data_IF_851743280926
#
_entry.id   IF_851743280926
#
_cell.length_a   1.000
_cell.length_b   1.000
_cell.length_c   1.000
_cell.angle_alpha   90.00
_cell.angle_beta   90.00
_cell.angle_gamma   90.00
#
_symmetry.space_group_name_H-M   'P 1'
#
loop_
_entity.id
_entity.type
_entity.pdbx_description
1 polymer ?
#
# COMPACT_ATOMS: atom_id res chain seq x y z
N UNK A 1 -21.21 16.48 24.48
CA UNK A 1 -22.17 15.63 23.75
C UNK A 1 -23.71 16.52 23.69
N UNK A 2 -23.89 17.80 24.30
CA UNK A 2 -25.46 18.56 24.22
C UNK A 2 -25.55 19.18 22.94
N UNK A 3 -24.08 20.01 22.46
CA UNK A 3 -24.68 20.94 21.08
C UNK A 3 -24.88 20.31 19.76
N UNK A 4 -25.08 19.18 19.63
CA UNK A 4 -25.24 18.26 18.55
C UNK A 4 -27.15 18.00 18.33
N UNK A 5 -27.17 18.04 19.59
CA UNK A 5 -28.83 17.65 19.80
C UNK A 5 -30.07 19.33 19.86
N UNK A 6 -29.59 20.30 19.92
CA UNK A 6 -30.19 21.28 20.07
C UNK A 6 -31.47 21.61 18.98
N UNK A 7 -30.51 21.59 17.72
CA UNK A 7 -31.43 21.83 16.58
C UNK A 7 -32.73 20.65 16.16
N UNK A 8 -32.29 20.03 16.70
CA UNK A 8 -33.45 18.69 17.04
C UNK A 8 -34.39 18.44 17.49
N UNK A 9 -33.73 19.24 18.72
CA UNK A 9 -34.85 19.11 20.05
C UNK A 9 -35.76 20.15 19.70
N UNK A 10 -35.10 21.48 19.26
CA UNK A 10 -36.27 22.64 18.99
C UNK A 10 -37.21 21.92 17.56
N UNK A 11 -36.74 21.53 16.92
CA UNK A 11 -37.57 21.15 15.55
C UNK A 11 -38.59 20.08 16.24
N UNK A 12 -38.48 19.25 17.32
CA UNK A 12 -39.67 18.06 17.83
C UNK A 12 -40.17 18.71 18.95
N UNK A 13 -39.58 19.77 19.64
CA UNK A 13 -40.35 21.02 20.24
C UNK A 13 -41.54 21.71 19.78
N UNK A 14 -41.10 22.63 18.74
CA UNK A 14 -42.08 23.06 17.64
C UNK A 14 -43.00 22.06 17.28
N UNK A 15 -42.47 20.66 16.71
CA UNK A 15 -43.66 19.94 16.40
C UNK A 15 -44.72 19.53 17.66
N UNK A 16 -43.90 19.27 18.74
CA UNK A 16 -45.31 18.96 19.90
C UNK A 16 -45.54 19.93 20.29
N UNK A 17 -45.21 21.21 20.14
CA UNK A 17 -46.06 22.45 20.59
C UNK A 17 -47.66 22.45 19.76
N UNK A 18 -46.74 22.59 18.29
CA UNK A 18 -47.80 22.58 16.90
C UNK A 18 -49.12 21.36 17.40
N UNK A 19 -48.79 19.98 17.98
CA UNK A 19 -49.38 19.23 17.68
C UNK A 19 -50.42 19.35 18.98
N UNK A 20 -50.01 19.92 20.25
CA UNK A 20 -50.23 19.75 21.34
C UNK A 20 -51.34 21.05 21.43
N UNK A 21 -51.17 22.03 20.55
CA UNK A 21 -52.08 23.33 20.41
C UNK A 21 -53.65 22.95 19.82
N UNK A 22 -53.49 22.06 18.89
CA UNK A 22 -54.59 21.55 18.04
C UNK A 22 -55.72 20.60 18.16
N UNK A 23 -56.55 20.40 19.03
CA UNK A 23 -57.53 19.25 19.59
C UNK A 23 -58.24 18.35 18.21
N UNK A 24 -57.64 18.79 16.98
CA UNK A 24 -57.64 17.46 15.52
C UNK A 24 -56.88 17.58 14.84
N UNK A 25 -56.16 16.36 15.11
CA UNK A 25 -54.86 16.34 15.00
C UNK A 25 -55.45 15.99 13.15
N UNK A 26 -54.92 16.73 12.05
CA UNK A 26 -55.07 16.29 10.63
C UNK A 26 -54.08 15.93 10.20
N UNK A 27 -54.80 14.69 9.51
CA UNK A 27 -54.01 13.64 8.59
C UNK A 27 -52.62 14.22 8.06
N UNK A 28 -52.57 15.64 7.64
CA UNK A 28 -51.69 16.49 6.84
C UNK A 28 -50.20 16.15 7.98
N UNK A 29 -50.47 16.71 9.52
CA UNK A 29 -49.72 16.66 10.43
C UNK A 29 -48.71 15.10 10.92
N UNK A 30 -49.72 14.28 10.84
CA UNK A 30 -49.27 12.90 11.06
C UNK A 30 -48.13 12.70 9.88
N UNK A 31 -48.78 13.20 8.36
CA UNK A 31 -48.18 12.83 7.18
C UNK A 31 -46.06 13.76 7.14
N UNK A 32 -47.02 14.57 8.09
CA UNK A 32 -45.36 15.60 8.36
C UNK A 32 -44.36 15.20 9.25
N UNK A 33 -45.03 14.92 10.61
CA UNK A 33 -44.41 13.71 11.65
C UNK A 33 -43.58 12.27 10.96
N UNK A 34 -44.32 12.24 10.66
CA UNK A 34 -43.60 10.45 9.78
C UNK A 34 -42.65 10.87 8.54
N UNK A 35 -43.08 12.02 7.59
CA UNK A 35 -42.01 12.73 7.26
C UNK A 35 -40.49 13.19 7.77
N UNK A 36 -40.53 13.76 8.65
CA UNK A 36 -39.66 14.53 9.48
C UNK A 36 -38.95 12.89 10.15
N UNK A 37 -39.48 11.66 10.55
CA UNK A 37 -38.55 10.55 11.22
C UNK A 37 -38.07 9.70 10.22
N UNK A 38 -38.71 9.85 9.34
CA UNK A 38 -38.00 9.55 7.73
C UNK A 38 -36.67 9.99 7.70
N UNK A 39 -36.88 11.26 7.37
CA UNK A 39 -35.35 12.43 6.97
C UNK A 39 -34.26 12.31 8.27
N UNK A 40 -34.86 12.48 9.39
CA UNK A 40 -33.71 11.84 10.80
C UNK A 40 -32.85 10.62 10.52
N UNK A 41 -33.92 9.67 10.42
CA UNK A 41 -33.72 8.19 10.06
C UNK A 41 -32.01 8.32 8.79
N UNK A 42 -33.10 9.32 8.06
CA UNK A 42 -31.92 8.72 6.80
C UNK A 42 -30.20 9.65 6.95
N UNK A 43 -30.65 11.02 7.55
CA UNK A 43 -29.62 11.71 7.76
C UNK A 43 -28.36 10.78 8.91
N UNK A 44 -28.94 10.33 9.41
CA UNK A 44 -28.18 8.96 10.78
C UNK A 44 -27.61 8.27 10.04
N UNK A 45 -28.24 7.75 9.00
CA UNK A 45 -27.78 6.51 8.20
C UNK A 45 -26.43 6.88 7.46
N UNK A 46 -26.81 8.61 6.81
CA UNK A 46 -26.02 9.17 6.14
C UNK A 46 -24.91 9.71 6.83
N UNK A 47 -24.85 10.04 8.00
CA UNK A 47 -23.57 10.47 9.02
C UNK A 47 -23.05 9.02 9.06
N UNK A 48 -23.50 8.28 9.52
CA UNK A 48 -22.69 7.32 9.83
C UNK A 48 -21.90 6.10 9.14
N UNK A 49 -22.58 6.10 7.61
CA UNK A 49 -21.74 5.98 6.23
C UNK A 49 -20.06 7.12 6.28
N UNK A 50 -20.88 8.57 5.80
CA UNK A 50 -19.64 9.42 5.71
C UNK A 50 -18.67 9.16 6.57
N UNK A 51 -18.99 9.15 8.39
CA UNK A 51 -18.20 9.39 9.22
C UNK A 51 -17.12 8.04 9.02
N UNK A 52 -17.38 7.01 8.59
CA UNK A 52 -16.33 5.53 8.46
C UNK A 52 -15.51 5.93 7.25
N UNK A 53 -16.52 7.06 5.87
CA UNK A 53 -15.80 7.02 4.66
C UNK A 53 -14.68 8.08 5.15
N UNK A 54 -14.80 9.16 5.81
CA UNK A 54 -13.98 9.99 6.33
C UNK A 54 -12.56 9.61 6.63
N UNK A 55 -12.87 8.56 7.65
CA UNK A 55 -11.63 7.80 8.42
C UNK A 55 -11.09 7.20 7.81
N UNK A 56 -11.64 6.55 6.76
CA UNK A 56 -10.98 5.88 5.60
C UNK A 56 -10.42 6.37 4.66
N UNK A 57 -10.86 7.81 3.90
CA UNK A 57 -10.30 8.05 3.19
C UNK A 57 -8.95 9.21 3.87
N UNK A 58 -9.26 9.68 5.41
CA UNK A 58 -8.03 10.18 5.96
C UNK A 58 -6.95 8.87 6.34
N UNK A 59 -7.27 7.61 6.67
CA UNK A 59 -6.21 6.69 6.80
C UNK A 59 -5.58 6.84 5.36
N UNK A 60 -6.25 6.35 3.74
CA UNK A 60 -5.78 6.09 2.68
C UNK A 60 -4.94 7.23 2.51
N UNK A 61 -5.26 8.69 2.98
CA UNK A 61 -4.40 9.93 2.44
C UNK A 61 -3.41 9.78 3.83
N UNK A 62 -3.20 9.33 4.53
CA UNK A 62 -2.42 9.39 5.15
C UNK A 62 -1.04 8.43 5.04
N UNK A 63 -1.41 7.36 5.02
CA UNK A 63 -0.30 6.27 3.95
C UNK A 63 -0.05 6.51 2.85
N UNK A 64 -0.87 7.13 1.98
CA UNK A 64 -0.05 7.81 0.39
C UNK A 64 0.76 8.67 1.15
N UNK A 65 0.61 9.44 1.40
CA UNK A 65 1.20 10.75 1.92
C UNK A 65 2.31 10.66 3.05
N UNK A 66 2.40 9.71 3.71
CA UNK A 66 3.27 9.84 4.59
C UNK A 66 4.17 8.26 4.64
N UNK A 67 3.56 7.61 3.97
CA UNK A 67 4.75 6.23 3.70
C UNK A 67 5.16 6.00 2.45
N UNK A 68 3.81 5.88 0.96
CA UNK A 68 4.17 5.61 -0.03
C UNK A 68 4.73 6.83 -0.63
N UNK A 69 4.72 7.96 -0.73
CA UNK A 69 4.77 9.14 -1.54
C UNK A 69 6.61 9.28 -1.31
N UNK A 70 6.64 9.13 -0.04
CA UNK A 70 8.71 9.62 0.58
C UNK A 70 9.22 8.37 0.16
N UNK A 71 8.82 7.30 0.24
CA UNK A 71 9.26 6.01 -0.13
C UNK A 71 9.59 5.83 -1.69
N UNK A 72 8.90 6.51 -2.66
CA UNK A 72 8.69 5.98 -4.22
C UNK A 72 10.62 6.56 -4.58
N UNK A 73 11.33 7.89 -4.40
CA UNK A 73 12.64 8.11 -4.26
C UNK A 73 13.31 6.80 -3.84
N UNK A 74 13.49 6.25 -2.53
CA UNK A 74 14.60 5.16 -1.90
C UNK A 74 14.04 4.21 -2.90
N UNK A 75 13.07 3.66 -3.24
CA UNK A 75 12.84 2.42 -4.25
C UNK A 75 13.67 3.03 -5.57
N UNK A 76 13.05 4.18 -6.22
CA UNK A 76 13.79 4.30 -7.61
C UNK A 76 15.23 4.12 -7.15
N UNK A 77 16.43 4.32 -6.22
CA UNK A 77 17.60 4.96 -6.18
C UNK A 77 17.79 3.50 -5.77
N UNK A 78 17.12 2.41 -5.22
CA UNK A 78 17.58 1.11 -4.63
C UNK A 78 17.37 0.18 -5.49
N UNK A 79 16.99 0.16 -6.51
CA UNK A 79 16.45 -0.20 -8.02
C UNK A 79 17.29 0.09 -8.79
N UNK A 80 17.68 1.49 -9.00
CA UNK A 80 18.54 1.46 -10.02
C UNK A 80 19.96 1.38 -9.49
N UNK A 81 20.60 1.39 -8.50
CA UNK A 81 21.76 1.14 -7.85
C UNK A 81 21.88 -0.55 -7.75
N UNK A 82 20.73 -1.64 -7.70
CA UNK A 82 20.61 -3.16 -7.93
C UNK A 82 20.83 -3.62 -9.18
N UNK A 83 20.30 -2.83 -10.27
CA UNK A 83 20.96 -3.01 -11.53
C UNK A 83 22.01 -2.87 -12.09
N UNK A 84 23.23 -1.64 -11.47
CA UNK A 84 24.26 -1.41 -11.57
C UNK A 84 25.26 -2.30 -11.12
N UNK A 85 24.94 -2.76 -9.43
CA UNK A 85 25.28 -4.08 -8.91
C UNK A 85 25.38 -4.89 -9.95
N UNK A 86 24.01 -5.74 -9.91
CA UNK A 86 24.46 -7.07 -10.82
C UNK A 86 25.38 -7.09 -12.33
N UNK A 87 25.15 -5.91 -12.58
CA UNK A 87 25.84 -5.79 -14.40
C UNK A 87 27.46 -5.97 -13.92
N UNK A 88 27.99 -5.03 -12.72
CA UNK A 88 29.26 -5.00 -12.28
C UNK A 88 29.32 -6.86 -11.46
N UNK A 89 28.77 -7.22 -11.14
CA UNK A 89 29.20 -8.49 -10.62
C UNK A 89 28.99 -9.68 -11.78
N UNK A 90 27.86 -9.42 -12.55
CA UNK A 90 28.25 -10.59 -13.64
C UNK A 90 29.46 -10.12 -14.39
N UNK A 91 29.69 -8.84 -14.51
CA UNK A 91 31.17 -8.55 -15.27
C UNK A 91 32.22 -9.08 -14.91
N UNK A 92 32.74 -9.30 -13.41
CA UNK A 92 33.28 -9.78 -12.10
C UNK A 92 33.41 -10.99 -12.54
N UNK A 93 32.33 -11.81 -12.78
CA UNK A 93 32.30 -13.65 -12.95
C UNK A 93 33.23 -13.47 -14.14
N UNK A 94 32.18 -12.89 -14.91
CA UNK A 94 32.90 -13.23 -16.57
C UNK A 94 33.93 -12.91 -17.22
N UNK A 95 34.92 -11.87 -16.28
CA UNK A 95 36.36 -11.50 -16.58
C UNK A 95 37.24 -12.30 -15.38
N UNK A 96 36.63 -13.50 -14.89
CA UNK A 96 37.51 -14.13 -13.88
C UNK A 96 38.35 -15.71 -14.84
N UNK A 97 39.29 -15.74 -15.30
CA UNK A 97 40.18 -16.46 -16.11
C UNK A 97 39.53 -17.75 -16.50
N UNK A 98 39.08 -18.32 -17.40
CA UNK A 98 38.87 -19.85 -17.67
C UNK A 98 39.50 -20.73 -17.44
N UNK A 99 39.84 -21.53 -16.33
CA UNK A 99 40.51 -22.85 -16.16
C UNK A 99 40.86 -23.14 -14.15
N UNK A 100 40.92 -24.21 -14.55
CA UNK A 100 41.07 -25.66 -13.55
C UNK A 100 40.29 -25.32 -11.77
N UNK A 101 39.49 -24.20 -11.50
CA UNK A 101 38.93 -23.73 -10.41
C UNK A 101 37.40 -23.21 -11.11
N UNK A 102 37.16 -24.02 -11.37
CA UNK A 102 35.38 -24.31 -11.19
C UNK A 102 35.11 -23.84 -9.52
N UNK A 103 35.33 -24.13 -8.75
CA UNK A 103 34.97 -23.99 -7.66
C UNK A 103 35.18 -22.57 -6.93
N UNK A 104 36.80 -21.80 -7.64
CA UNK A 104 36.42 -20.63 -7.09
C UNK A 104 35.43 -19.44 -7.78
N UNK A 105 34.84 -19.95 -8.59
CA UNK A 105 33.70 -19.30 -9.69
C UNK A 105 32.59 -19.37 -8.96
N UNK A 106 32.11 -20.77 -8.43
CA UNK A 106 30.73 -21.21 -7.80
C UNK A 106 31.05 -20.52 -5.94
N UNK A 107 31.85 -20.26 -5.46
CA UNK A 107 31.91 -20.01 -4.29
C UNK A 107 31.87 -18.33 -4.62
N UNK A 108 32.50 -17.73 -5.72
CA UNK A 108 32.26 -16.16 -5.69
C UNK A 108 30.37 -15.81 -6.50
N UNK A 109 30.31 -17.05 -7.01
CA UNK A 109 28.46 -16.61 -7.27
C UNK A 109 28.05 -16.86 -5.43
N UNK A 110 27.87 -17.89 -5.29
CA UNK A 110 27.55 -17.74 -3.71
C UNK A 110 27.46 -16.43 -2.58
N UNK A 111 29.15 -15.85 -2.65
CA UNK A 111 29.16 -14.86 -2.16
C UNK A 111 28.11 -13.90 -2.78
N UNK A 112 28.62 -13.13 -3.88
CA UNK A 112 27.47 -12.68 -4.63
C UNK A 112 25.95 -12.91 -4.25
N UNK A 113 25.08 -13.86 -4.16
CA UNK A 113 23.93 -13.94 -3.79
C UNK A 113 23.82 -13.89 -2.52
N UNK A 114 24.46 -14.49 -0.98
CA UNK A 114 24.76 -13.74 0.05
C UNK A 114 24.34 -12.25 0.09
N UNK A 115 25.64 -11.42 -0.61
CA UNK A 115 25.66 -10.05 -0.63
C UNK A 115 24.42 -9.11 -0.79
N UNK A 116 23.53 -9.77 -2.34
CA UNK A 116 22.73 -9.66 -3.18
C UNK A 116 21.88 -9.54 -1.94
N UNK A 117 21.47 -10.88 -1.80
CA UNK A 117 19.87 -11.37 -0.23
C UNK A 117 19.98 -10.06 0.86
N UNK A 118 21.32 -10.49 1.38
CA UNK A 118 21.30 -9.06 2.76
C UNK A 118 21.11 -7.64 2.06
N UNK A 119 21.40 -7.55 1.04
CA UNK A 119 21.31 -5.90 0.91
C UNK A 119 20.09 -5.78 0.50
N UNK A 120 19.05 -6.63 -0.55
CA UNK A 120 17.94 -6.86 -0.38
C UNK A 120 16.89 -6.74 0.31
N UNK A 121 17.42 -7.46 1.82
CA UNK A 121 16.59 -8.04 2.71
C UNK A 121 16.32 -7.22 3.51
N UNK A 122 17.35 -6.25 3.90
CA UNK A 122 17.97 -4.86 5.05
C UNK A 122 16.80 -3.83 4.41
N UNK A 123 16.93 -3.36 2.79
CA UNK A 123 15.69 -2.47 2.57
C UNK A 123 14.75 -3.10 2.47
N UNK A 124 13.94 -4.36 2.29
CA UNK A 124 12.67 -4.39 2.40
C UNK A 124 12.23 -4.68 3.56
N UNK A 125 12.89 -5.20 4.79
CA UNK A 125 12.34 -4.98 5.97
C UNK A 125 12.31 -4.03 6.27
N UNK A 126 12.73 -2.83 5.79
CA UNK A 126 12.61 -0.99 6.46
C UNK A 126 11.50 -1.01 6.13
N UNK A 127 11.47 -0.94 4.90
CA UNK A 127 9.88 -0.48 4.00
C UNK A 127 8.86 -1.74 4.57
N UNK A 128 9.08 -2.75 4.57
CA UNK A 128 7.97 -3.56 5.32
C UNK A 128 7.47 -2.97 6.70
N UNK A 129 7.83 -2.54 7.67
CA UNK A 129 7.88 -2.08 8.85
C UNK A 129 6.93 -1.17 8.95
N UNK A 130 7.34 0.21 8.14
CA UNK A 130 6.44 1.03 7.57
C UNK A 130 5.23 0.49 7.05
N UNK A 131 5.07 0.31 5.75
CA UNK A 131 3.89 -0.67 5.57
C UNK A 131 3.08 -1.49 6.23
N UNK A 132 3.53 -2.05 7.07
CA UNK A 132 3.00 -2.94 8.20
C UNK A 132 2.80 -2.15 9.62
N UNK A 133 2.80 -0.91 9.99
CA UNK A 133 2.31 -0.47 10.60
C UNK A 133 1.05 0.33 10.30
N UNK A 134 0.53 0.07 9.00
CA UNK A 134 -0.50 0.66 8.56
C UNK A 134 -1.17 -0.49 8.12
N UNK A 135 -0.71 -1.29 7.67
CA UNK A 135 -1.46 -3.19 7.24
C UNK A 135 -0.53 -4.32 7.43
N UNK A 136 -0.92 -5.06 7.89
CA UNK A 136 0.09 -6.03 8.87
C UNK A 136 0.26 -7.19 7.43
N UNK A 137 -0.99 -7.14 6.60
CA UNK A 137 -1.30 -7.98 5.32
C UNK A 137 -0.38 -7.33 4.33
N UNK A 138 -0.35 -5.99 3.91
CA UNK A 138 0.72 -5.64 3.33
C UNK A 138 2.26 -5.43 3.43
N UNK A 139 2.39 -5.25 4.39
CA UNK A 139 4.00 -5.78 5.11
C UNK A 139 4.11 -7.00 4.78
N UNK A 140 3.67 -8.14 5.11
CA UNK A 140 3.93 -9.15 4.82
C UNK A 140 3.65 -10.06 3.48
N UNK A 141 3.00 -9.10 2.63
CA UNK A 141 3.00 -9.40 0.83
C UNK A 141 4.16 -8.70 0.32
N UNK A 142 4.71 -7.39 0.59
CA UNK A 142 5.85 -6.69 0.73
C UNK A 142 7.50 -7.84 0.91
N UNK A 143 7.13 -8.69 1.91
CA UNK A 143 8.21 -9.74 2.06
C UNK A 143 8.18 -11.17 1.28
N UNK A 144 6.82 -11.40 0.40
CA UNK A 144 6.98 -12.06 -0.44
C UNK A 144 7.60 -12.03 -1.71
N UNK A 145 7.70 -10.49 -2.03
CA UNK A 145 7.89 -9.82 -2.99
C UNK A 145 9.87 -9.42 -3.22
N UNK A 146 10.24 -9.57 -2.05
CA UNK A 146 11.19 -9.20 -1.66
C UNK A 146 11.69 -10.77 -1.92
N UNK A 147 11.51 -11.79 -1.45
CA UNK A 147 12.13 -13.29 -2.23
C UNK A 147 11.75 -13.33 -3.83
N UNK A 148 10.52 -12.86 -4.46
CA UNK A 148 10.91 -13.04 -5.51
C UNK A 148 12.50 -11.94 -6.31
N UNK A 149 12.71 -11.11 -5.69
CA UNK A 149 13.47 -10.18 -6.09
C UNK A 149 14.66 -11.16 -5.63
N UNK A 150 14.98 -11.28 -4.73
CA UNK A 150 16.35 -12.08 -4.33
C UNK A 150 16.45 -13.39 -5.39
N UNK A 151 15.44 -14.09 -5.83
CA UNK A 151 15.26 -15.35 -6.66
C UNK A 151 15.90 -14.79 -8.18
N UNK A 152 15.05 -13.34 -8.25
CA UNK A 152 15.65 -12.72 -10.11
C UNK A 152 17.04 -12.53 -10.22
N UNK A 153 17.12 -11.74 -9.10
CA UNK A 153 18.51 -11.37 -8.77
C UNK A 153 19.96 -12.59 -8.87
N UNK A 154 19.42 -13.55 -8.35
CA UNK A 154 20.57 -14.84 -8.07
C UNK A 154 20.55 -15.56 -9.51
N UNK A 155 19.42 -15.56 -9.87
CA UNK A 155 19.24 -16.01 -11.35
C UNK A 155 20.09 -15.40 -12.72
N UNK A 156 19.55 -14.13 -12.35
CA UNK A 156 20.15 -13.07 -13.40
C UNK A 156 22.11 -13.26 -12.81
N UNK A 157 22.35 -13.49 -12.10
CA UNK A 157 23.97 -13.65 -11.42
C UNK A 157 24.25 -15.18 -12.25
N UNK A 158 23.76 -16.02 -12.07
CA UNK A 158 23.83 -17.13 -12.31
C UNK A 158 24.29 -17.85 -13.75
N UNK A 159 23.02 -16.86 -14.92
CA UNK A 159 23.37 -16.74 -16.10
C UNK A 159 24.85 -16.07 -16.55
N UNK A 160 25.55 -15.47 -15.96
CA UNK A 160 26.64 -14.85 -15.97
C UNK A 160 27.28 -15.01 -17.69
N UNK A 161 27.18 -15.95 -18.20
CA UNK A 161 27.97 -16.63 -19.45
C UNK A 161 26.88 -15.48 -20.80
N UNK A 162 25.64 -15.28 -20.93
CA UNK A 162 24.78 -15.03 -21.60
C UNK A 162 25.09 -13.22 -21.61
N UNK A 163 26.41 -12.86 -22.18
CA UNK A 163 27.01 -11.31 -22.88
C UNK A 163 25.70 -10.60 -23.30
N UNK A 164 24.75 -11.43 -24.31
CA UNK A 164 23.74 -9.91 -24.80
C UNK A 164 22.69 -9.99 -23.46
N UNK A 165 22.64 -10.56 -22.83
CA UNK A 165 21.24 -10.24 -21.77
C UNK A 165 21.58 -8.80 -20.47
N UNK A 166 22.77 -8.26 -20.72
CA UNK A 166 22.77 -6.99 -19.72
C UNK A 166 21.58 -6.81 -20.02
N UNK A 167 20.52 -5.97 -20.76
CA UNK A 167 19.47 -5.01 -21.27
C UNK A 167 18.29 -5.70 -20.30
N UNK A 168 18.64 -7.06 -20.79
CA UNK A 168 17.31 -8.03 -19.78
C UNK A 168 17.78 -8.12 -18.02
N UNK A 169 19.03 -7.43 -17.34
CA UNK A 169 19.08 -7.28 -16.03
C UNK A 169 18.18 -5.85 -15.54
N UNK A 170 18.36 -5.26 -16.74
CA UNK A 170 17.23 -4.01 -16.43
C UNK A 170 16.01 -3.94 -16.20
N UNK A 171 15.76 -5.04 -17.54
CA UNK A 171 14.02 -5.24 -17.62
C UNK A 171 13.33 -6.01 -16.39
N UNK A 172 13.96 -7.00 -16.34
CA UNK A 172 13.91 -8.03 -15.21
C UNK A 172 13.28 -7.27 -13.94
N UNK A 173 14.80 -6.71 -13.31
CA UNK A 173 14.72 -5.68 -12.18
C UNK A 173 14.01 -4.59 -12.37
N UNK A 174 14.03 -3.68 -13.24
CA UNK A 174 12.75 -2.55 -13.39
C UNK A 174 11.46 -3.01 -13.64
N UNK A 175 10.90 -4.43 -14.22
CA UNK A 175 9.54 -4.72 -14.02
C UNK A 175 8.99 -5.45 -12.71
N UNK A 176 9.67 -5.92 -12.03
CA UNK A 176 9.74 -5.87 -10.40
C UNK A 176 9.17 -4.82 -9.95
N UNK A 177 10.10 -4.12 -9.91
CA UNK A 177 10.18 -2.19 -8.70
C UNK A 177 8.44 -1.57 -9.43
N UNK A 178 7.87 -1.62 -10.67
CA UNK A 178 6.59 -1.07 -11.31
C UNK A 178 5.36 -1.94 -10.76
N UNK A 179 5.84 -3.54 -10.49
CA UNK A 179 5.00 -4.23 -10.18
C UNK A 179 4.88 -3.98 -8.30
N UNK A 180 5.82 -3.76 -7.69
CA UNK A 180 6.30 -3.11 -6.18
C UNK A 180 5.20 -1.72 -5.66
N UNK A 181 5.76 -1.08 -6.81
CA UNK A 181 4.91 0.42 -6.91
C UNK A 181 3.37 0.22 -7.38
N UNK A 182 2.94 -0.42 -8.57
CA UNK A 182 1.78 -1.11 -8.46
C UNK A 182 1.26 -1.23 -7.24
N UNK A 183 1.74 -2.11 -6.50
CA UNK A 183 0.88 -3.03 -5.28
C UNK A 183 1.05 -1.98 -4.11
N UNK A 184 2.14 -1.26 -3.91
CA UNK A 184 1.63 -0.08 -3.02
C UNK A 184 0.62 0.92 -3.35
N UNK A 185 0.27 1.33 -4.55
CA UNK A 185 -0.61 2.12 -5.06
C UNK A 185 -2.01 1.57 -4.90
N UNK A 186 -2.17 0.21 -5.09
CA UNK A 186 -2.94 -0.43 -4.99
C UNK A 186 -3.43 -1.15 -3.82
N UNK A 187 -2.52 -0.90 -2.64
CA UNK A 187 -3.10 -1.31 -1.40
C UNK A 187 -4.11 -0.25 -0.83
N UNK A 188 -3.82 0.39 -1.12
CA UNK A 188 -5.10 1.86 -1.30
C UNK A 188 -6.56 1.72 -1.57
N UNK A 189 -6.73 0.67 -2.74
CA UNK A 189 -8.02 0.37 -3.14
C UNK A 189 -8.96 -0.98 -2.52
N UNK A 190 -7.76 -2.05 -2.07
CA UNK A 190 -7.91 -3.39 -1.70
C UNK A 190 -8.80 -3.78 -0.57
N UNK A 191 -8.45 -2.29 0.35
CA UNK A 191 -9.24 -2.16 1.67
C UNK A 191 -10.66 -1.57 0.95
N UNK A 192 -11.67 -2.67 0.58
CA UNK A 192 -13.02 -1.99 -0.38
C UNK A 192 -13.85 -2.92 1.10
#
# INVERSE_FOLDING_TARGET
MSEYFQPLYDVLFDLYDSISIQKDISFGDLLAAVSIFLAVYQFRKQMIASRKDHEREQKESWFLNVIVLPLLPEFKKFYDGLVDNVKEQRGRINNTPPGHDNENRLELIGKIEDENGSTIMDFYNHVSVLVGSYDESLGAKLMTMMDDLVDICSDLVRRYEDVDNQDAISVHILRHEREVISFLNRGIRVIK
#
